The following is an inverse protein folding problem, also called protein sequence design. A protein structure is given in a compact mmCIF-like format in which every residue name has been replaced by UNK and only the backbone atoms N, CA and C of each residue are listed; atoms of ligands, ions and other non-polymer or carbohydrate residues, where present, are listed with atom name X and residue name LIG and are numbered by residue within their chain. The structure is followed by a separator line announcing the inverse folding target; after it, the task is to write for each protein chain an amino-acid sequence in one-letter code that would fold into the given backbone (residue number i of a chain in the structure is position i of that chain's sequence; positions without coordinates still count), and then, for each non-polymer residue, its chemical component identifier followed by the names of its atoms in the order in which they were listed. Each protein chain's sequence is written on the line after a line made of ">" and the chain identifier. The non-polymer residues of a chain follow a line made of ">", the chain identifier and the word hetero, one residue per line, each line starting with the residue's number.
data_IF_082290164859
#
_entry.id   IF_082290164859
#
_cell.length_a   1.000
_cell.length_b   1.000
_cell.length_c   1.000
_cell.angle_alpha   90.00
_cell.angle_beta   90.00
_cell.angle_gamma   90.00
#
_symmetry.space_group_name_H-M   'P 1'
#
loop_
_entity.id
_entity.type
_entity.pdbx_description
1 polymer ?
#
# COMPACT_ATOMS: atom_id res chain seq x y z
N UNK A 1 27.25 22.61 23.37
CA UNK A 1 26.55 22.40 24.91
C UNK A 1 25.53 22.14 24.10
N UNK A 2 25.41 20.49 24.81
CA UNK A 2 24.45 19.05 24.28
C UNK A 2 23.02 18.83 24.95
N UNK A 3 21.91 19.24 24.86
CA UNK A 3 21.12 19.00 24.90
C UNK A 3 20.44 17.82 24.43
N UNK A 4 20.61 16.36 25.43
CA UNK A 4 20.30 15.26 25.04
C UNK A 4 19.20 14.94 26.65
N UNK A 5 18.15 14.33 26.43
CA UNK A 5 18.18 13.31 27.47
C UNK A 5 16.86 13.31 28.26
N UNK A 6 15.73 14.41 28.35
CA UNK A 6 14.73 14.01 29.26
C UNK A 6 13.56 13.51 28.44
N UNK A 7 13.37 12.57 27.39
CA UNK A 7 12.17 11.97 27.22
C UNK A 7 11.75 10.85 27.87
N UNK A 8 10.83 11.34 29.07
CA UNK A 8 10.10 10.64 29.99
C UNK A 8 10.26 9.09 30.17
N UNK A 9 10.46 8.11 31.12
CA UNK A 9 10.33 6.93 30.88
C UNK A 9 9.05 6.28 31.37
N UNK A 10 8.81 7.39 31.96
CA UNK A 10 6.67 6.57 31.97
C UNK A 10 5.89 6.49 30.91
N UNK A 11 6.31 7.12 29.90
CA UNK A 11 5.47 7.23 28.75
C UNK A 11 5.58 5.56 28.50
N UNK A 12 7.26 4.77 28.22
CA UNK A 12 7.34 3.66 28.02
C UNK A 12 6.84 2.46 28.53
N UNK A 13 6.37 2.60 30.44
CA UNK A 13 6.22 2.04 31.05
C UNK A 13 4.60 1.60 31.15
N UNK A 14 3.62 2.70 30.70
CA UNK A 14 2.15 3.07 30.35
C UNK A 14 1.86 2.45 29.05
N UNK A 15 2.97 2.85 27.62
CA UNK A 15 2.55 1.89 26.90
C UNK A 15 3.10 0.36 26.79
N UNK A 16 3.61 -0.17 27.57
CA UNK A 16 3.99 -1.77 27.96
C UNK A 16 2.65 -2.23 28.55
N UNK A 17 2.58 -1.49 29.50
CA UNK A 17 1.12 -1.73 30.77
C UNK A 17 -0.29 -1.74 29.64
N UNK A 18 -0.49 -0.70 28.79
CA UNK A 18 -1.59 -0.63 27.61
C UNK A 18 -1.24 -1.96 26.58
N UNK A 19 0.12 -2.28 26.33
CA UNK A 19 0.39 -3.16 25.30
C UNK A 19 -0.08 -4.57 25.87
N UNK A 20 0.11 -5.08 27.38
CA UNK A 20 0.02 -6.09 27.90
C UNK A 20 -1.53 -6.45 28.26
N UNK A 21 -2.06 -5.77 28.52
CA UNK A 21 -3.42 -5.89 28.67
C UNK A 21 -4.85 -5.49 27.81
N UNK A 22 -3.86 -5.57 26.05
CA UNK A 22 -4.50 -5.79 25.04
C UNK A 22 -5.25 -7.32 24.79
N UNK A 23 -6.23 -7.73 25.13
CA UNK A 23 -6.66 -8.60 25.29
C UNK A 23 -6.49 -9.38 23.70
N UNK A 24 -6.44 -10.51 23.94
CA UNK A 24 -6.36 -11.40 22.36
C UNK A 24 -7.48 -11.32 21.43
N UNK A 25 -8.17 -10.81 21.92
CA UNK A 25 -9.67 -10.30 20.74
C UNK A 25 -8.90 -8.85 20.12
N UNK A 26 -8.35 -7.72 21.18
CA UNK A 26 -7.55 -6.46 20.48
C UNK A 26 -7.38 -7.08 19.35
N UNK A 27 -6.30 -7.78 19.54
CA UNK A 27 -5.34 -7.81 18.54
C UNK A 27 -6.14 -8.37 17.29
N UNK A 28 -6.87 -8.89 16.73
CA UNK A 28 -8.05 -9.56 15.87
C UNK A 28 -8.89 -8.30 15.04
N UNK A 29 -9.17 -7.10 15.89
CA UNK A 29 -9.45 -6.44 15.60
C UNK A 29 -8.44 -5.22 15.05
N UNK A 30 -7.74 -4.68 15.29
CA UNK A 30 -6.37 -4.00 14.79
C UNK A 30 -5.87 -5.17 13.26
N UNK A 31 -5.99 -6.09 13.39
CA UNK A 31 -5.71 -6.67 12.61
C UNK A 31 -6.47 -6.34 11.12
N UNK A 32 -7.85 -7.09 11.40
CA UNK A 32 -9.02 -6.32 10.51
C UNK A 32 -8.89 -5.40 9.89
N UNK A 33 -8.83 -4.03 11.05
CA UNK A 33 -9.05 -3.00 10.68
C UNK A 33 -7.66 -2.62 9.35
N UNK A 34 -6.45 -2.55 9.72
CA UNK A 34 -5.51 -3.04 8.94
C UNK A 34 -5.57 -3.67 7.35
N UNK A 35 -5.88 -4.50 7.47
CA UNK A 35 -6.17 -5.26 6.71
C UNK A 35 -7.39 -4.51 5.58
N UNK A 36 -8.14 -4.04 6.37
CA UNK A 36 -9.33 -3.30 5.58
C UNK A 36 -8.94 -2.10 5.38
N UNK A 37 -8.08 -1.29 5.60
CA UNK A 37 -7.18 -0.39 5.16
C UNK A 37 -6.12 -0.83 3.46
N UNK A 38 -5.41 -1.60 4.05
CA UNK A 38 -4.73 -1.99 2.81
C UNK A 38 -5.49 -2.80 1.96
N UNK A 39 -6.60 -3.19 1.83
CA UNK A 39 -7.65 -3.94 1.10
C UNK A 39 -8.36 -2.85 0.41
N UNK A 40 -8.98 -2.08 0.90
CA UNK A 40 -9.89 -0.78 0.31
C UNK A 40 -9.73 0.13 0.32
N UNK A 41 -9.54 0.68 1.32
CA UNK A 41 -8.59 1.76 1.18
C UNK A 41 -7.90 2.87 0.74
N UNK A 42 -6.57 2.30 0.82
CA UNK A 42 -4.97 2.11 0.06
C UNK A 42 -5.67 1.93 -1.48
N UNK A 43 -6.06 1.31 -1.99
CA UNK A 43 -6.02 0.99 -3.42
C UNK A 43 -7.39 1.90 -4.22
N UNK A 44 -8.60 2.71 -3.04
CA UNK A 44 -9.28 3.52 -3.52
C UNK A 44 -8.93 4.90 -4.10
N UNK A 45 -7.66 5.10 -2.68
CA UNK A 45 -7.20 6.47 -2.67
C UNK A 45 -5.98 6.55 -3.79
N UNK A 46 -5.18 4.79 -3.99
CA UNK A 46 -3.99 5.83 -5.30
C UNK A 46 -4.66 5.60 -6.41
N UNK A 47 -5.52 4.64 -6.70
CA UNK A 47 -6.36 4.35 -8.33
C UNK A 47 -6.78 6.20 -8.12
N UNK A 48 -7.67 6.66 -7.44
CA UNK A 48 -7.80 7.77 -7.77
C UNK A 48 -6.91 8.81 -8.52
N UNK A 49 -5.63 9.15 -7.07
CA UNK A 49 -4.66 9.93 -7.43
C UNK A 49 -4.00 9.47 -8.93
N UNK A 50 -3.78 7.94 -9.29
CA UNK A 50 -2.51 8.02 -10.17
C UNK A 50 -3.44 7.73 -11.19
N UNK A 51 -4.18 6.75 -11.55
CA UNK A 51 -5.66 6.61 -13.09
C UNK A 51 -6.12 7.42 -12.80
N UNK A 52 -6.81 8.17 -11.82
CA UNK A 52 -8.05 9.15 -12.19
C UNK A 52 -7.82 10.88 -12.37
N UNK A 53 -6.52 11.21 -11.15
CA UNK A 53 -6.00 12.60 -11.48
C UNK A 53 -4.76 12.42 -12.37
N UNK A 54 -3.69 12.06 -11.97
CA UNK A 54 -2.29 11.54 -12.91
C UNK A 54 -2.62 11.75 -14.36
N UNK A 55 -2.86 10.14 -14.44
CA UNK A 55 -3.33 9.51 -15.83
C UNK A 55 -3.86 10.88 -16.70
N UNK A 56 -4.87 11.35 -16.66
CA UNK A 56 -5.86 12.25 -16.90
C UNK A 56 -5.06 13.43 -17.01
N UNK A 57 -4.34 13.83 -16.16
CA UNK A 57 -3.29 15.05 -16.32
C UNK A 57 -2.50 14.93 -17.79
N UNK A 58 -2.01 14.34 -18.07
CA UNK A 58 -1.06 13.37 -18.93
C UNK A 58 -1.77 13.07 -20.36
N UNK A 59 -2.83 12.77 -20.39
CA UNK A 59 -3.59 12.19 -20.86
C UNK A 59 -3.73 13.84 -22.34
N UNK A 60 -3.61 12.94 -23.41
CA UNK A 60 -3.51 14.46 -24.74
C UNK A 60 -2.49 15.26 -24.64
N UNK A 61 -1.66 15.29 -23.58
CA UNK A 61 0.33 15.67 -23.76
C UNK A 61 1.36 15.08 -24.18
N UNK A 62 0.86 13.41 -23.96
CA UNK A 62 2.41 12.60 -24.13
C UNK A 62 1.40 11.51 -24.66
N UNK A 63 1.99 10.72 -25.79
CA UNK A 63 1.70 9.32 -25.80
C UNK A 63 1.42 8.14 -24.91
N UNK A 64 0.47 7.14 -25.35
CA UNK A 64 0.11 5.97 -23.94
C UNK A 64 1.47 5.53 -23.22
N UNK A 65 2.56 5.62 -24.21
CA UNK A 65 3.44 4.65 -23.87
C UNK A 65 4.15 5.62 -22.33
N UNK A 66 4.32 6.38 -22.37
CA UNK A 66 5.63 7.63 -21.84
C UNK A 66 4.52 7.74 -20.49
N UNK A 67 2.91 8.21 -20.58
CA UNK A 67 2.22 7.63 -19.49
C UNK A 67 2.33 7.00 -18.81
N UNK A 68 2.25 5.48 -19.57
CA UNK A 68 2.24 4.55 -18.34
C UNK A 68 3.71 4.38 -17.88
N UNK A 69 4.83 4.69 -18.47
CA UNK A 69 6.17 4.93 -17.53
C UNK A 69 6.09 5.72 -16.65
N UNK A 70 5.59 7.07 -16.73
CA UNK A 70 5.47 7.96 -15.48
C UNK A 70 4.72 7.62 -14.49
N UNK A 71 3.17 7.05 -14.81
CA UNK A 71 2.44 6.94 -14.01
C UNK A 71 3.04 5.56 -13.12
N UNK A 72 3.55 4.56 -13.48
CA UNK A 72 4.11 3.43 -13.09
C UNK A 72 5.21 3.67 -11.98
N UNK A 73 6.42 4.20 -12.94
CA UNK A 73 7.61 4.69 -12.13
C UNK A 73 7.03 5.59 -10.64
N UNK A 74 6.36 6.83 -10.95
CA UNK A 74 5.74 7.33 -9.86
C UNK A 74 4.99 6.59 -8.69
N UNK A 75 4.40 5.53 -9.01
CA UNK A 75 3.58 4.94 -8.07
C UNK A 75 4.66 3.72 -7.66
N UNK A 76 5.55 3.10 -7.94
CA UNK A 76 6.57 2.33 -7.66
C UNK A 76 7.64 3.46 -6.25
N UNK A 77 7.97 4.47 -6.77
CA UNK A 77 8.56 5.84 -5.64
C UNK A 77 7.86 5.46 -4.80
N UNK A 78 6.30 6.11 -5.02
CA UNK A 78 5.61 6.68 -3.92
C UNK A 78 5.33 5.28 -2.60
N UNK A 79 5.80 4.16 -3.28
CA UNK A 79 5.71 3.09 -2.23
C UNK A 79 7.70 2.31 -2.08
N UNK A 80 8.21 3.36 -1.98
CA UNK A 80 9.51 2.76 -1.62
C UNK A 80 9.88 2.57 -0.30
N UNK A 81 8.94 3.02 1.15
CA UNK A 81 9.45 3.04 2.29
C UNK A 81 8.72 1.65 2.88
N UNK A 82 8.02 1.09 1.72
CA UNK A 82 7.21 -0.38 2.04
C UNK A 82 8.13 -1.29 0.74
N UNK A 83 9.56 -0.59 -0.11
CA UNK A 83 10.14 -1.75 -0.72
C UNK A 83 11.49 -2.34 0.15
N UNK A 84 11.70 -3.26 0.19
CA UNK A 84 12.66 -3.89 1.08
C UNK A 84 13.45 -4.76 0.22
N UNK A 85 13.69 -4.85 -1.63
CA UNK A 85 14.40 -5.57 -2.19
C UNK A 85 13.96 -4.98 -3.43
N UNK A 86 14.83 -5.54 -4.53
CA UNK A 86 14.23 -5.20 -6.21
C UNK A 86 13.51 -6.04 -7.06
N UNK A 87 13.06 -7.14 -5.81
CA UNK A 87 11.65 -8.03 -6.21
C UNK A 87 10.40 -7.26 -5.82
N UNK A 88 10.50 -6.68 -5.11
CA UNK A 88 9.57 -6.08 -4.55
C UNK A 88 9.79 -5.14 -5.44
N UNK A 89 10.01 -3.87 -5.12
CA UNK A 89 10.21 -2.69 -6.55
C UNK A 89 9.71 -3.70 -8.05
N UNK A 90 10.61 -4.26 -8.67
CA UNK A 90 9.23 -4.57 -9.42
C UNK A 90 8.15 -5.40 -9.68
N UNK A 91 7.16 -5.91 -8.79
CA UNK A 91 6.81 -6.23 -8.40
C UNK A 91 5.13 -4.98 -8.31
N UNK A 92 5.57 -3.62 -7.67
CA UNK A 92 4.89 -2.84 -7.47
C UNK A 92 4.69 -2.05 -8.94
N UNK A 93 5.94 -2.05 -9.10
CA UNK A 93 6.00 -1.54 -10.80
C UNK A 93 4.94 -2.58 -12.11
N UNK A 94 5.22 -3.82 -11.99
CA UNK A 94 4.18 -4.17 -13.28
C UNK A 94 2.99 -4.23 -12.20
N UNK A 95 2.51 -4.87 -10.88
CA UNK A 95 1.41 -4.51 -10.75
C UNK A 95 0.53 -2.88 -11.15
N UNK A 96 1.28 -1.61 -10.96
CA UNK A 96 1.21 -0.85 -11.48
C UNK A 96 0.85 -0.62 -13.30
N UNK A 97 1.59 -1.33 -13.75
CA UNK A 97 1.72 -1.18 -15.18
C UNK A 97 0.47 -1.93 -15.93
N UNK A 98 0.12 -3.53 -15.20
CA UNK A 98 -0.87 -3.87 -15.43
C UNK A 98 -2.31 -3.27 -15.26
N UNK A 99 -2.57 -1.99 -13.66
CA UNK A 99 -3.66 -1.67 -13.80
C UNK A 99 -3.34 -0.63 -14.57
N UNK A 100 -2.57 0.20 -15.13
CA UNK A 100 -2.48 1.13 -16.05
C UNK A 100 -3.46 0.67 -17.28
N UNK A 101 -3.05 -0.39 -18.07
CA UNK A 101 -3.40 -1.41 -19.18
C UNK A 101 -5.14 -1.63 -18.70
N UNK A 102 -5.38 -1.95 -17.72
CA UNK A 102 -6.81 -1.98 -17.34
C UNK A 102 -7.28 -0.95 -17.26
N UNK A 103 -7.22 -0.27 -16.65
CA UNK A 103 -8.03 1.42 -16.88
C UNK A 103 -7.72 2.09 -17.96
N UNK A 104 -7.28 1.82 -18.77
CA UNK A 104 -6.87 2.29 -20.44
C UNK A 104 -7.53 1.58 -21.52
N UNK A 105 -7.77 0.49 -21.11
CA UNK A 105 -8.88 -0.16 -21.71
C UNK A 105 -10.06 -0.05 -21.55
N UNK A 106 -10.46 -0.23 -20.44
CA UNK A 106 -12.09 -0.08 -19.63
C UNK A 106 -12.22 1.38 -19.62
N UNK A 107 -11.62 2.26 -19.80
CA UNK A 107 -11.79 3.57 -18.92
C UNK A 107 -12.86 3.33 -17.81
N UNK A 108 -12.73 2.43 -16.88
CA UNK A 108 -13.76 2.47 -15.39
C UNK A 108 -12.27 2.26 -14.59
N UNK A 109 -12.74 3.06 -13.65
CA UNK A 109 -11.99 3.46 -12.09
C UNK A 109 -12.08 2.21 -11.50
N UNK A 110 -13.40 1.97 -11.40
CA UNK A 110 -14.02 1.21 -10.22
C UNK A 110 -13.36 -0.63 -11.18
N UNK A 111 -13.15 -0.98 -12.25
CA UNK A 111 -12.25 -2.18 -12.91
C UNK A 111 -10.95 -1.96 -12.39
N UNK A 112 -10.54 -0.92 -12.12
CA UNK A 112 -8.60 -0.83 -11.61
C UNK A 112 -9.08 -0.71 -9.96
N UNK A 113 -10.14 -0.23 -9.62
CA UNK A 113 -9.99 0.16 -7.98
C UNK A 113 -10.18 -1.80 -7.06
N UNK A 114 -11.69 -2.45 -7.98
CA UNK A 114 -11.23 -4.18 -8.25
C UNK A 114 -10.04 -4.83 -8.08
N UNK A 115 -9.91 -4.79 -9.15
CA UNK A 115 -8.16 -5.46 -9.64
C UNK A 115 -7.03 -5.25 -8.58
N UNK A 116 -6.61 -3.80 -8.23
CA UNK A 116 -6.03 -3.40 -7.16
C UNK A 116 -6.49 -4.02 -5.82
N UNK A 117 -7.82 -3.66 -5.29
CA UNK A 117 -8.70 -4.68 -3.92
C UNK A 117 -8.20 -6.45 -3.77
N UNK A 118 -8.46 -6.96 -5.16
CA UNK A 118 -8.41 -8.39 -4.97
C UNK A 118 -6.89 -8.94 -4.65
N UNK A 119 -5.88 -7.95 -5.93
CA UNK A 119 -4.26 -8.60 -5.35
C UNK A 119 -4.05 -8.32 -4.02
N UNK A 120 -4.50 -6.52 -3.57
CA UNK A 120 -3.82 -6.90 -1.61
C UNK A 120 -4.58 -7.78 -1.04
N UNK A 121 -6.17 -7.96 -1.34
CA UNK A 121 -6.51 -9.19 -0.73
C UNK A 121 -5.95 -10.84 -0.92
N UNK A 122 -5.71 -11.13 -2.09
CA UNK A 122 -4.65 -12.09 -2.10
C UNK A 122 -3.80 -12.16 -1.37
N UNK A 123 -2.52 -11.14 -1.24
CA UNK A 123 -1.28 -10.81 -0.67
C UNK A 123 -1.65 -10.64 0.76
N UNK A 124 -2.36 -10.09 1.74
CA UNK A 124 -2.85 -10.76 2.81
C UNK A 124 -3.63 -11.75 3.15
N UNK A 125 -4.48 -12.88 2.32
CA UNK A 125 -4.63 -14.36 2.75
C UNK A 125 -3.58 -15.29 2.83
N UNK A 126 -2.47 -14.60 1.86
CA UNK A 126 -1.11 -15.79 1.82
C UNK A 126 -0.30 -14.99 2.71
N UNK A 127 -0.33 -13.81 3.26
CA UNK A 127 0.36 -14.11 4.72
C UNK A 127 0.19 -14.21 5.74
N UNK A 128 -1.02 -14.34 5.89
CA UNK A 128 -2.05 -15.01 7.09
C UNK A 128 -1.34 -17.10 7.02
N UNK A 129 -1.39 -17.46 5.78
CA UNK A 129 -1.65 -18.57 5.58
C UNK A 129 -0.30 -19.14 5.48
N UNK A 130 0.83 -18.53 5.62
CA UNK A 130 2.24 -18.61 5.47
C UNK A 130 2.64 -18.61 6.51
N UNK A 131 3.40 -19.93 7.16
CA UNK A 131 3.92 -19.83 8.60
C UNK A 131 5.26 -19.45 8.56
N UNK A 132 5.09 -18.15 10.09
CA UNK A 132 6.21 -17.63 10.24
C UNK A 132 7.74 -18.29 10.16
N UNK A 133 7.52 -18.99 9.85
CA UNK A 133 8.67 -20.22 10.46
C UNK A 133 9.51 -20.12 9.25
N UNK A 134 9.23 -19.35 7.79
CA UNK A 134 10.41 -19.61 6.97
C UNK A 134 10.82 -18.04 6.17
N UNK A 135 10.90 -17.30 7.67
CA UNK A 135 11.59 -15.87 7.46
C UNK A 135 12.75 -15.73 8.73
#
# INVERSE_FOLDING_TARGET
>A
MEFNGVRDRSSKLVDYFFRANLPLTTDKYIFALAALDIVCFAPLLEEFLFRGFLNNLLRGKVNAFVRMSIVSILFAVGHMPYIHNWIQFLAYLIGSIVLFLVYERRRSLFDAILLHSLLNGLLVILFIEIPRHFF
#
